data_IF_836332816291
#
_entry.id   IF_836332816291
#
_cell.length_a   1.000
_cell.length_b   1.000
_cell.length_c   1.000
_cell.angle_alpha   90.00
_cell.angle_beta   90.00
_cell.angle_gamma   90.00
#
_symmetry.space_group_name_H-M   'P 1'
#
loop_
_entity.id
_entity.type
_entity.pdbx_description
1 polymer ?
#
# COMPACT_ATOMS: atom_id res chain seq x y z
N UNK A 1 9.18 -9.46 -23.98
CA UNK A 1 8.86 -8.42 -22.68
C UNK A 1 7.65 -7.49 -23.41
N UNK A 2 6.26 -7.77 -23.19
CA UNK A 2 5.40 -6.94 -23.86
C UNK A 2 5.13 -6.10 -22.70
N UNK A 3 5.27 -4.55 -23.08
CA UNK A 3 4.47 -3.72 -21.71
C UNK A 3 2.88 -3.90 -22.38
N UNK A 4 2.41 -4.44 -21.10
CA UNK A 4 0.83 -4.81 -21.04
C UNK A 4 0.07 -3.81 -20.13
N UNK A 5 -1.02 -3.32 -20.64
CA UNK A 5 -1.88 -2.61 -19.85
C UNK A 5 -3.07 -3.52 -18.99
N UNK A 6 -3.41 -3.36 -17.36
CA UNK A 6 -3.81 -4.73 -16.52
C UNK A 6 -4.90 -3.55 -15.96
N UNK A 7 -6.14 -4.22 -16.00
CA UNK A 7 -7.19 -3.13 -15.53
C UNK A 7 -7.33 -3.80 -13.45
N UNK A 8 -7.31 -3.25 -12.63
CA UNK A 8 -7.27 -3.37 -11.05
C UNK A 8 -8.15 -2.81 -10.27
N UNK A 9 -8.63 -3.54 -9.15
CA UNK A 9 -9.57 -2.64 -7.97
C UNK A 9 -8.92 -2.49 -7.32
N UNK A 10 -8.23 -1.50 -5.94
CA UNK A 10 -7.21 -1.41 -5.61
C UNK A 10 -7.66 -1.79 -4.23
N UNK A 11 -7.17 -2.98 -3.16
CA UNK A 11 -7.24 -3.62 -2.10
C UNK A 11 -6.71 -3.09 -1.10
N UNK A 12 -5.44 -2.95 -1.38
CA UNK A 12 -4.86 -2.08 -0.26
C UNK A 12 -3.47 -1.41 -0.95
N UNK A 13 -3.03 -0.42 0.23
CA UNK A 13 -1.70 0.32 0.04
C UNK A 13 -1.23 0.56 0.75
N UNK A 14 0.34 0.37 0.85
CA UNK A 14 1.45 0.14 1.77
C UNK A 14 2.29 1.12 1.32
N UNK A 15 3.41 1.43 2.64
CA UNK A 15 4.95 2.31 1.92
C UNK A 15 6.04 1.49 2.94
N UNK A 16 6.99 1.55 2.63
CA UNK A 16 8.05 0.66 2.99
C UNK A 16 9.14 1.70 3.16
N UNK A 17 10.04 2.01 4.08
CA UNK A 17 11.21 2.79 3.52
C UNK A 17 12.52 2.14 3.43
N UNK A 18 12.92 2.30 1.40
CA UNK A 18 14.21 1.69 1.26
C UNK A 18 15.69 2.44 1.32
N UNK A 19 16.21 1.87 0.51
CA UNK A 19 17.60 2.64 1.27
C UNK A 19 17.92 3.92 1.22
N UNK A 20 17.46 4.33 0.29
CA UNK A 20 17.61 6.47 -0.38
C UNK A 20 16.04 6.98 -0.42
N UNK A 21 14.92 6.47 -0.47
CA UNK A 21 13.74 6.25 -0.67
C UNK A 21 12.57 5.33 -0.07
N UNK A 22 11.34 5.72 -0.31
CA UNK A 22 10.12 5.68 0.22
C UNK A 22 9.51 4.39 -0.97
N UNK A 23 8.92 3.31 -0.63
CA UNK A 23 8.46 2.52 -1.90
C UNK A 23 7.25 2.52 -1.58
N UNK A 24 6.63 2.53 -2.54
CA UNK A 24 4.86 2.58 -2.45
C UNK A 24 4.30 1.25 -2.87
N UNK A 25 3.29 0.34 -2.14
CA UNK A 25 3.25 -0.94 -2.56
C UNK A 25 1.78 -1.18 -2.91
N UNK A 26 0.75 -1.47 -4.04
CA UNK A 26 -0.51 -1.31 -3.99
C UNK A 26 -0.91 -2.86 -4.54
N UNK A 27 -1.65 -3.11 -4.13
CA UNK A 27 -2.52 -4.71 -4.72
C UNK A 27 -3.88 -4.22 -5.06
N UNK A 28 -4.27 -5.04 -5.93
CA UNK A 28 -5.51 -4.86 -6.70
C UNK A 28 -6.12 -6.27 -7.11
N UNK A 29 -7.56 -6.32 -7.04
CA UNK A 29 -8.13 -7.49 -8.04
C UNK A 29 -8.25 -7.26 -9.23
N UNK A 30 -7.52 -8.51 -9.99
CA UNK A 30 -7.97 -8.17 -11.08
C UNK A 30 -8.67 -9.37 -11.98
N UNK A 31 -9.62 -9.03 -13.26
CA UNK A 31 -9.50 -10.48 -13.51
C UNK A 31 -8.88 -11.58 -13.84
N UNK A 32 -7.08 -11.34 -14.40
CA UNK A 32 -6.05 -11.74 -14.13
C UNK A 32 -5.02 -12.71 -12.97
N UNK A 33 -5.88 -12.07 -11.63
CA UNK A 33 -5.08 -12.15 -10.87
C UNK A 33 -5.38 -11.10 -9.61
N UNK A 34 -4.95 -10.94 -8.15
CA UNK A 34 -4.40 -10.17 -7.45
C UNK A 34 -2.92 -9.65 -9.02
N UNK A 35 -2.99 -8.22 -8.60
CA UNK A 35 -1.86 -7.55 -9.03
C UNK A 35 -1.15 -6.81 -8.26
N UNK A 36 0.28 -6.95 -8.01
CA UNK A 36 0.82 -5.82 -7.24
C UNK A 36 1.86 -4.55 -7.89
N UNK A 37 1.98 -3.76 -7.82
CA UNK A 37 2.59 -2.55 -8.09
C UNK A 37 2.82 -1.60 -7.45
N UNK A 38 4.58 -1.93 -7.13
CA UNK A 38 5.91 -1.17 -6.67
C UNK A 38 6.18 -0.18 -6.78
N UNK A 39 6.21 1.22 -6.60
CA UNK A 39 6.97 2.50 -6.82
C UNK A 39 7.60 2.76 -5.67
N UNK A 40 8.86 3.59 -5.91
CA UNK A 40 9.40 4.44 -5.62
C UNK A 40 9.64 5.79 -5.93
N UNK A 41 9.39 6.53 -5.02
CA UNK A 41 8.84 7.88 -4.77
C UNK A 41 9.21 8.55 -3.06
N UNK A 42 10.03 9.96 -3.33
CA UNK A 42 10.21 10.10 -1.82
C UNK A 42 8.98 11.12 -1.76
N UNK A 43 8.86 11.26 0.05
CA UNK A 43 7.77 12.29 -0.03
C UNK A 43 8.07 13.52 -0.04
N UNK A 44 6.70 14.26 0.35
CA UNK A 44 6.79 15.59 -0.13
C UNK A 44 5.78 16.79 0.74
N UNK A 45 6.60 17.76 1.05
CA UNK A 45 5.92 18.82 2.40
C UNK A 45 6.53 19.99 1.68
N UNK A 46 5.45 21.06 1.67
CA UNK A 46 5.81 22.22 1.26
C UNK A 46 6.26 23.49 2.90
N UNK A 47 6.59 24.71 2.09
CA UNK A 47 7.43 25.46 2.69
C UNK A 47 7.60 26.79 2.21
N UNK A 48 7.53 27.97 2.85
CA UNK A 48 7.61 29.44 2.25
C UNK A 48 9.11 29.30 1.38
N UNK A 49 8.72 29.79 0.21
CA UNK A 49 9.92 29.55 -0.87
C UNK A 49 10.70 31.06 -0.17
N UNK A 50 10.69 31.92 0.61
CA UNK A 50 11.48 32.48 1.72
C UNK A 50 12.40 32.03 2.59
N UNK A 51 12.00 31.03 3.21
CA UNK A 51 12.71 30.14 4.10
C UNK A 51 13.63 29.16 3.96
N UNK A 52 13.31 28.74 1.91
CA UNK A 52 14.75 27.66 1.51
C UNK A 52 15.61 27.61 1.89
N UNK A 53 16.53 29.07 2.09
CA UNK A 53 17.96 28.70 2.48
C UNK A 53 17.79 28.59 4.02
N UNK A 54 17.04 28.81 4.61
CA UNK A 54 17.32 28.61 6.54
C UNK A 54 16.95 27.04 6.72
N UNK A 55 15.34 26.70 6.12
CA UNK A 55 15.69 25.19 5.60
C UNK A 55 16.53 24.43 5.61
N UNK A 56 16.75 24.41 4.67
CA UNK A 56 18.51 23.64 3.86
C UNK A 56 19.70 23.78 4.97
N UNK A 57 19.57 24.48 5.66
CA UNK A 57 20.87 25.03 6.83
C UNK A 57 20.16 23.67 7.90
N UNK A 58 19.07 23.55 8.19
CA UNK A 58 18.49 23.29 9.79
C UNK A 58 18.70 22.14 9.41
N UNK A 59 17.81 21.37 7.92
CA UNK A 59 18.15 20.16 7.93
C UNK A 59 19.61 19.41 7.60
N UNK A 60 20.15 19.97 6.90
CA UNK A 60 21.55 19.40 7.25
C UNK A 60 22.54 19.50 8.50
N UNK A 61 21.91 20.22 8.91
CA UNK A 61 22.23 20.21 10.35
C UNK A 61 22.17 19.17 11.54
N UNK A 62 20.97 19.17 11.22
CA UNK A 62 19.97 17.37 11.28
C UNK A 62 20.58 16.10 11.16
N UNK A 63 21.69 16.03 9.79
CA UNK A 63 21.96 14.78 8.73
C UNK A 63 20.36 14.95 7.84
N UNK A 64 19.85 15.21 7.52
CA UNK A 64 18.20 14.99 6.82
C UNK A 64 18.25 15.32 5.30
N UNK A 65 18.43 13.99 4.49
CA UNK A 65 18.16 14.60 2.80
C UNK A 65 17.02 14.99 2.66
N UNK A 66 17.64 16.31 2.36
CA UNK A 66 16.58 17.12 1.68
C UNK A 66 17.15 17.67 0.43
N UNK A 67 15.62 17.80 -0.89
CA UNK A 67 15.92 18.04 -1.98
C UNK A 67 14.70 19.10 -2.50
N UNK A 68 14.63 20.17 -2.32
CA UNK A 68 14.09 21.11 -2.60
C UNK A 68 13.47 21.49 -3.96
N UNK A 69 12.84 21.77 -4.65
CA UNK A 69 12.26 22.25 -6.44
C UNK A 69 11.45 23.19 -6.30
N UNK A 70 11.35 24.12 -6.85
CA UNK A 70 10.74 24.94 -7.42
C UNK A 70 9.64 25.10 -7.84
N UNK A 71 8.29 25.28 -7.32
CA UNK A 71 7.14 24.87 -7.84
C UNK A 71 5.99 26.45 -8.04
N UNK A 72 4.78 25.92 -9.30
CA UNK A 72 4.29 27.09 -9.28
C UNK A 72 2.81 26.86 -7.93
N UNK A 73 2.98 27.00 -7.10
CA UNK A 73 1.89 26.79 -5.76
C UNK A 73 2.45 27.79 -4.98
N UNK A 74 1.05 28.29 -4.28
CA UNK A 74 0.84 29.16 -3.41
C UNK A 74 0.28 28.59 -1.76
N UNK A 75 0.42 29.50 -1.09
CA UNK A 75 -0.20 28.98 0.44
C UNK A 75 -1.83 29.84 0.21
N UNK A 76 -2.51 29.49 1.30
CA UNK A 76 -3.86 30.02 1.55
C UNK A 76 -3.64 31.79 1.82
N UNK A 77 -2.41 32.34 2.57
CA UNK A 77 -1.80 33.54 2.53
C UNK A 77 -1.56 34.10 1.21
N UNK A 78 -1.25 33.58 -0.20
CA UNK A 78 -0.76 33.71 -1.14
C UNK A 78 0.41 34.17 -1.32
N UNK A 79 1.42 33.05 -0.89
CA UNK A 79 2.79 33.70 -0.41
C UNK A 79 2.92 32.35 -1.33
N UNK A 80 4.11 32.81 -2.35
CA UNK A 80 4.99 31.32 -2.64
C UNK A 80 5.60 30.53 -1.87
N UNK A 81 5.51 29.30 -2.72
CA UNK A 81 5.86 27.58 -2.01
C UNK A 81 6.98 27.19 -2.41
N UNK A 82 7.68 26.34 -1.84
CA UNK A 82 8.33 25.73 -2.87
C UNK A 82 8.03 24.28 -1.73
N UNK A 83 8.45 22.94 -2.64
CA UNK A 83 8.29 21.94 -2.73
C UNK A 83 9.32 21.17 -1.88
N UNK A 84 9.88 20.77 -0.68
CA UNK A 84 10.72 20.10 -0.18
C UNK A 84 10.51 18.55 -0.35
N UNK A 85 11.28 17.73 -0.84
CA UNK A 85 11.43 15.99 -1.05
C UNK A 85 12.13 15.27 0.16
N UNK A 86 11.71 14.42 0.69
CA UNK A 86 12.38 13.73 1.51
C UNK A 86 12.17 12.09 2.39
N UNK A 87 12.60 11.43 2.42
CA UNK A 87 11.93 10.36 2.86
C UNK A 87 10.82 10.08 3.87
N UNK A 88 10.01 9.35 4.17
CA UNK A 88 8.80 9.28 4.75
C UNK A 88 9.10 9.08 6.24
N UNK A 89 10.25 8.71 6.57
CA UNK A 89 10.49 9.13 8.19
C UNK A 89 10.93 9.90 8.75
N UNK A 90 11.47 11.01 7.85
CA UNK A 90 12.32 12.29 7.80
C UNK A 90 11.30 13.70 8.02
N UNK A 91 10.00 13.06 7.37
CA UNK A 91 9.25 14.22 7.02
C UNK A 91 8.49 15.11 8.76
N UNK A 92 7.95 14.22 9.58
CA UNK A 92 7.63 14.92 10.84
C UNK A 92 9.18 15.04 11.42
N UNK A 93 10.29 14.39 11.07
CA UNK A 93 11.75 15.31 11.97
C UNK A 93 11.69 16.64 11.50
N UNK A 94 11.47 16.68 10.37
CA UNK A 94 11.24 18.31 9.36
C UNK A 94 10.50 18.99 9.34
N UNK A 95 9.46 18.91 9.91
CA UNK A 95 8.26 18.86 10.32
C UNK A 95 8.64 20.04 11.77
N UNK A 96 9.25 19.09 13.01
CA UNK A 96 9.08 19.35 13.98
C UNK A 96 10.34 20.75 14.29
N UNK A 97 11.43 20.06 13.27
CA UNK A 97 12.65 20.51 13.39
C UNK A 97 12.76 22.36 12.98
N UNK A 98 11.54 22.87 11.46
CA UNK A 98 10.76 23.77 11.10
C UNK A 98 10.07 24.77 11.87
N UNK A 99 9.23 23.78 12.95
CA UNK A 99 7.89 24.67 13.50
C UNK A 99 9.07 25.07 15.40
N UNK A 100 9.87 24.75 15.44
CA UNK A 100 10.96 25.67 16.53
C UNK A 100 11.47 27.05 15.96
N UNK A 101 11.25 27.33 14.51
CA UNK A 101 11.62 28.43 13.61
C UNK A 101 10.54 29.20 13.53
N UNK A 102 9.78 28.66 13.74
CA UNK A 102 8.11 29.14 13.48
C UNK A 102 7.55 29.41 11.78
N UNK A 103 8.52 28.52 11.14
CA UNK A 103 8.43 27.68 9.62
C UNK A 103 7.45 26.89 9.83
N UNK A 104 6.26 27.61 8.84
CA UNK A 104 5.29 26.66 8.75
C UNK A 104 5.53 25.71 7.77
N UNK A 105 5.00 24.78 7.89
CA UNK A 105 4.71 23.25 6.88
C UNK A 105 3.87 23.28 6.46
N UNK A 106 3.39 22.54 5.24
CA UNK A 106 2.17 22.22 4.88
C UNK A 106 2.11 20.78 4.22
N UNK A 107 1.52 20.11 4.28
CA UNK A 107 1.04 18.68 4.11
C UNK A 107 1.61 17.46 3.98
N UNK A 108 2.50 17.95 5.46
CA UNK A 108 3.58 17.25 5.38
C UNK A 108 3.10 15.63 6.18
N UNK A 109 1.57 15.98 6.64
CA UNK A 109 0.97 14.58 7.36
C UNK A 109 -0.25 13.51 6.61
N UNK A 110 0.01 13.77 4.98
CA UNK A 110 -0.08 13.31 3.93
C UNK A 110 0.46 11.90 3.92
N UNK A 111 0.00 10.36 3.90
CA UNK A 111 0.56 9.30 3.35
C UNK A 111 0.62 9.25 2.42
N UNK A 112 2.25 8.91 1.71
CA UNK A 112 2.87 8.48 0.50
C UNK A 112 1.69 7.89 -0.55
N UNK A 113 1.12 6.89 -0.08
CA UNK A 113 0.07 6.26 -0.78
C UNK A 113 -1.00 7.00 -1.44
N UNK A 114 -1.41 7.59 -0.07
CA UNK A 114 -2.56 8.39 -0.72
C UNK A 114 -2.53 9.71 -1.72
N UNK A 115 -1.49 10.65 -1.33
CA UNK A 115 -0.57 11.48 -1.73
C UNK A 115 -0.40 10.77 -3.30
N UNK A 116 0.10 9.46 -3.77
CA UNK A 116 0.23 9.13 -4.73
C UNK A 116 -1.10 9.02 -5.82
N UNK A 117 -2.50 8.22 -4.99
CA UNK A 117 -3.53 8.00 -5.60
C UNK A 117 -4.27 9.43 -5.88
N UNK A 118 -4.25 10.20 -5.08
CA UNK A 118 -5.09 11.35 -5.24
C UNK A 118 -4.41 12.89 -6.40
N UNK A 119 -3.07 12.56 -6.40
CA UNK A 119 -2.59 13.23 -7.83
C UNK A 119 -2.91 13.15 -9.14
N UNK A 120 -3.51 11.60 -9.24
CA UNK A 120 -3.93 10.73 -10.15
C UNK A 120 -5.21 10.34 -10.11
N UNK A 121 -6.36 10.70 -9.34
CA UNK A 121 -7.83 10.76 -9.24
C UNK A 121 -7.98 9.77 -9.26
N UNK A 122 -6.94 8.39 -8.34
CA UNK A 122 -7.64 7.37 -8.71
C UNK A 122 -8.26 6.75 -6.94
N UNK A 123 -9.83 6.74 -7.49
CA UNK A 123 -10.38 6.04 -6.04
C UNK A 123 -10.61 4.87 -5.66
N UNK A 124 -10.44 4.38 -6.48
CA UNK A 124 -10.41 2.39 -6.66
C UNK A 124 -9.84 1.78 -7.44
N UNK A 125 -10.86 2.07 -8.49
CA UNK A 125 -10.02 1.17 -9.83
C UNK A 125 -8.96 2.06 -10.68
N UNK A 126 -7.71 0.49 -10.88
CA UNK A 126 -6.82 1.72 -11.78
C UNK A 126 -6.31 1.31 -13.25
N UNK A 127 -5.95 1.60 -14.25
CA UNK A 127 -5.25 1.18 -15.35
C UNK A 127 -3.71 1.26 -14.66
N UNK A 128 -3.00 -0.04 -15.29
CA UNK A 128 -1.71 -0.14 -14.82
C UNK A 128 -1.20 -0.16 -15.94
N UNK A 129 -0.11 0.79 -16.58
CA UNK A 129 0.57 0.38 -17.72
C UNK A 129 2.18 0.09 -17.20
N UNK A 130 2.62 -0.86 -17.43
CA UNK A 130 4.27 -1.40 -17.17
C UNK A 130 4.35 -3.31 -17.66
N UNK A 131 5.50 -3.39 -17.28
CA UNK A 131 6.32 -4.86 -17.66
C UNK A 131 5.82 -5.40 -15.98
N UNK A 132 5.04 -6.68 -16.41
CA UNK A 132 3.99 -7.62 -15.64
C UNK A 132 5.04 -8.70 -15.60
N UNK A 133 5.79 -9.11 -14.40
CA UNK A 133 6.10 -10.41 -14.03
C UNK A 133 5.43 -11.37 -13.44
N UNK A 134 5.26 -12.15 -13.68
CA UNK A 134 4.85 -13.23 -12.71
C UNK A 134 5.41 -13.83 -11.72
N UNK A 135 5.25 -13.52 -10.46
CA UNK A 135 5.82 -14.11 -8.98
C UNK A 135 4.76 -14.80 -8.21
N UNK A 136 5.29 -15.37 -7.77
CA UNK A 136 4.70 -16.81 -6.37
C UNK A 136 5.04 -16.50 -4.96
N UNK A 137 4.33 -16.21 -4.43
CA UNK A 137 4.54 -16.62 -2.82
C UNK A 137 4.69 -18.11 -2.41
N UNK A 138 5.24 -18.07 -0.98
CA UNK A 138 5.01 -19.01 -0.28
C UNK A 138 3.82 -19.81 -0.17
N UNK A 139 3.85 -21.26 -0.38
CA UNK A 139 2.79 -22.10 -0.94
C UNK A 139 1.81 -22.15 -1.97
N UNK A 140 2.54 -21.77 -2.91
CA UNK A 140 2.14 -21.56 -4.17
C UNK A 140 1.18 -20.57 -4.85
N UNK A 141 0.90 -19.16 -4.12
CA UNK A 141 -0.05 -18.13 -4.68
C UNK A 141 0.76 -16.98 -6.01
N UNK A 142 0.09 -17.58 -6.97
CA UNK A 142 0.35 -16.60 -8.02
C UNK A 142 0.06 -15.23 -7.45
N UNK A 143 0.51 -14.56 -8.51
CA UNK A 143 0.01 -13.21 -8.78
C UNK A 143 1.37 -12.40 -10.08
N UNK A 144 0.37 -11.18 -10.79
CA UNK A 144 1.10 -10.36 -11.35
C UNK A 144 2.11 -9.40 -10.60
N UNK A 145 3.21 -8.80 -10.92
CA UNK A 145 3.69 -8.17 -10.12
C UNK A 145 4.54 -6.94 -11.62
N UNK A 146 3.81 -5.84 -10.98
CA UNK A 146 4.53 -4.71 -11.85
C UNK A 146 5.54 -3.50 -10.89
N UNK A 147 6.75 -3.20 -11.56
CA UNK A 147 7.96 -2.52 -10.99
C UNK A 147 7.52 -1.16 -11.99
N UNK A 148 7.65 -0.09 -10.81
CA UNK A 148 7.83 1.48 -11.45
C UNK A 148 6.09 1.36 -13.09
N UNK A 149 5.19 0.80 -12.28
CA UNK A 149 3.94 1.47 -13.00
C UNK A 149 3.28 2.42 -13.15
N UNK A 150 2.78 2.95 -14.40
CA UNK A 150 1.98 3.89 -14.07
C UNK A 150 0.54 3.84 -14.30
N UNK A 151 0.29 5.01 -13.41
CA UNK A 151 -1.73 4.41 -13.01
C UNK A 151 -1.97 5.26 -13.23
N UNK A 152 -3.34 5.12 -14.20
CA UNK A 152 -4.29 6.41 -14.22
C UNK A 152 -5.70 5.61 -13.55
N UNK A 153 -6.72 6.54 -13.60
CA UNK A 153 -7.90 6.22 -13.13
C UNK A 153 -8.76 4.92 -13.81
N UNK A 154 -9.54 4.07 -13.65
CA UNK A 154 -10.16 2.81 -14.58
C UNK A 154 -11.85 2.90 -14.01
N UNK A 155 -12.78 3.18 -14.78
CA UNK A 155 -14.04 2.78 -14.48
C UNK A 155 -14.35 1.64 -14.45
N UNK A 156 -13.64 0.88 -15.86
CA UNK A 156 -13.89 -0.64 -16.52
C UNK A 156 -13.56 -1.47 -14.77
N UNK A 157 -12.46 -0.96 -14.48
CA UNK A 157 -11.65 -2.03 -13.06
C UNK A 157 -13.13 -1.55 -12.12
N UNK A 158 -13.67 -0.67 -11.64
CA UNK A 158 -14.35 -0.78 -10.70
C UNK A 158 -16.05 -1.55 -11.58
N UNK A 159 -16.40 -1.32 -12.36
CA UNK A 159 -17.38 -2.07 -12.35
C UNK A 159 -16.93 -3.75 -13.04
N UNK A 160 -15.96 -3.96 -13.43
CA UNK A 160 -15.56 -5.83 -12.91
C UNK A 160 -15.07 -6.03 -11.98
N UNK A 161 -15.19 -5.33 -10.95
CA UNK A 161 -14.54 -5.81 -9.85
C UNK A 161 -15.28 -6.87 -9.02
N UNK A 162 -14.48 -8.06 -8.95
CA UNK A 162 -15.19 -9.40 -8.05
C UNK A 162 -14.13 -9.72 -7.28
N UNK A 163 -14.64 -9.65 -6.34
CA UNK A 163 -13.93 -10.33 -4.72
C UNK A 163 -14.28 -11.52 -4.24
N UNK A 164 -12.96 -12.32 -4.03
CA UNK A 164 -13.26 -13.49 -2.91
C UNK A 164 -13.42 -13.06 -1.57
N UNK A 165 -14.42 -13.53 -0.71
CA UNK A 165 -14.89 -13.28 0.40
C UNK A 165 -15.12 -14.28 1.36
N UNK A 166 -14.71 -14.05 2.27
CA UNK A 166 -14.72 -15.48 3.61
C UNK A 166 -14.66 -15.30 4.41
N UNK A 167 -16.02 -15.56 4.75
CA UNK A 167 -16.42 -15.49 6.69
C UNK A 167 -15.25 -16.11 7.17
N UNK A 168 -14.80 -15.94 8.45
CA UNK A 168 -14.03 -16.68 9.12
C UNK A 168 -14.35 -16.21 10.87
N UNK A 169 -14.59 -17.36 11.79
CA UNK A 169 -15.20 -18.03 12.70
C UNK A 169 -14.19 -19.25 13.89
N UNK A 170 -14.15 -18.18 14.85
CA UNK A 170 -13.07 -19.16 15.72
C UNK A 170 -13.68 -19.45 17.01
N UNK A 171 -13.28 -20.56 17.89
CA UNK A 171 -13.84 -20.97 18.97
C UNK A 171 -12.82 -21.21 19.81
N UNK A 172 -12.80 -20.23 20.90
CA UNK A 172 -12.13 -20.56 22.09
C UNK A 172 -12.57 -20.98 23.64
N UNK A 173 -11.44 -21.50 24.39
CA UNK A 173 -11.41 -21.30 25.71
C UNK A 173 -12.40 -20.08 26.40
N UNK A 174 -13.02 -19.70 27.50
CA UNK A 174 -13.14 -18.95 27.99
C UNK A 174 -11.72 -17.91 28.87
N UNK A 175 -11.12 -17.28 28.89
CA UNK A 175 -10.37 -16.71 29.70
C UNK A 175 -10.13 -17.36 31.15
N UNK A 176 -9.13 -17.91 31.49
CA UNK A 176 -9.28 -18.02 32.80
C UNK A 176 -7.69 -17.78 33.38
N UNK A 177 -8.46 -17.14 34.91
CA UNK A 177 -6.42 -16.70 35.81
C UNK A 177 -5.46 -18.27 36.04
N UNK A 178 -4.81 -17.91 35.33
CA UNK A 178 -3.31 -18.49 34.98
C UNK A 178 -3.28 -19.74 33.84
N UNK A 179 -4.58 -19.94 33.63
CA UNK A 179 -4.51 -20.72 32.02
C UNK A 179 -4.10 -19.99 30.33
N UNK A 180 -3.52 -20.90 30.17
CA UNK A 180 -3.57 -20.14 28.54
C UNK A 180 -4.98 -20.56 27.31
N UNK A 181 -5.18 -19.53 27.06
CA UNK A 181 -6.10 -19.41 26.06
C UNK A 181 -5.97 -20.57 25.15
N UNK A 182 -6.86 -21.41 25.13
CA UNK A 182 -6.91 -22.67 23.83
C UNK A 182 -8.17 -22.04 22.51
N UNK A 183 -7.74 -22.19 21.17
CA UNK A 183 -8.21 -22.49 19.87
C UNK A 183 -9.21 -23.47 20.04
N UNK A 184 -10.54 -24.12 19.99
CA UNK A 184 -11.21 -24.88 19.66
C UNK A 184 -11.04 -25.72 17.83
N UNK A 185 -11.76 -24.86 17.59
CA UNK A 185 -12.04 -24.31 16.11
C UNK A 185 -11.98 -23.49 15.30
N UNK A 186 -11.71 -23.36 13.85
CA UNK A 186 -11.82 -22.58 12.81
C UNK A 186 -12.68 -23.14 11.72
N UNK A 187 -13.67 -22.10 11.87
CA UNK A 187 -14.61 -22.39 10.53
C UNK A 187 -14.55 -20.81 9.74
N UNK A 188 -14.86 -21.72 8.21
CA UNK A 188 -14.81 -20.89 6.95
C UNK A 188 -15.87 -20.87 6.13
N UNK A 189 -16.62 -19.96 5.83
CA UNK A 189 -17.35 -19.97 4.64
C UNK A 189 -17.31 -18.97 4.03
N UNK A 190 -17.36 -19.14 2.49
CA UNK A 190 -17.64 -18.03 1.60
C UNK A 190 -17.58 -18.46 -0.27
N UNK A 191 -17.38 -17.56 -0.69
CA UNK A 191 -17.00 -17.35 -2.37
C UNK A 191 -15.39 -16.91 -2.99
N UNK A 192 -14.35 -18.07 -3.16
CA UNK A 192 -13.38 -17.72 -3.13
C UNK A 192 -13.07 -18.46 -5.13
N UNK A 193 -11.99 -17.18 -5.47
CA UNK A 193 -11.41 -17.91 -6.59
C UNK A 193 -10.30 -18.99 -6.19
N UNK A 194 -10.37 -19.97 -7.10
CA UNK A 194 -9.95 -21.39 -6.98
C UNK A 194 -9.20 -21.25 -8.12
N UNK A 195 -7.90 -21.32 -8.61
CA UNK A 195 -7.29 -21.52 -10.06
C UNK A 195 -7.58 -23.04 -9.95
N UNK A 196 -8.48 -23.03 -10.89
CA UNK A 196 -8.58 -24.69 -11.79
C UNK A 196 -7.36 -25.06 -12.69
N UNK A 197 -6.95 -26.07 -12.90
CA UNK A 197 -5.60 -26.68 -13.72
C UNK A 197 -5.55 -26.28 -15.06
N UNK A 198 -6.62 -25.16 -15.33
CA UNK A 198 -6.49 -24.84 -17.03
C UNK A 198 -5.94 -23.24 -16.74
N UNK A 199 -6.65 -22.76 -15.57
CA UNK A 199 -5.72 -21.38 -15.30
C UNK A 199 -6.65 -20.24 -15.25
N UNK A 200 -8.14 -20.79 -15.69
CA UNK A 200 -9.01 -19.64 -15.45
C UNK A 200 -9.50 -20.01 -14.30
N UNK A 201 -9.28 -18.85 -13.22
CA UNK A 201 -9.98 -18.20 -12.21
C UNK A 201 -11.43 -18.61 -11.96
N UNK A 202 -12.63 -19.20 -10.96
CA UNK A 202 -13.99 -20.10 -10.82
C UNK A 202 -14.24 -19.95 -9.42
N UNK A 203 -15.21 -19.06 -9.39
CA UNK A 203 -15.36 -18.70 -8.19
C UNK A 203 -16.48 -20.08 -7.52
N UNK A 204 -15.75 -19.89 -6.28
CA UNK A 204 -16.58 -21.93 -5.52
C UNK A 204 -16.76 -21.34 -4.43
N UNK A 205 -17.92 -21.62 -4.00
CA UNK A 205 -18.64 -21.89 -2.35
C UNK A 205 -17.43 -22.72 -1.61
N UNK A 206 -16.75 -22.50 -0.58
CA UNK A 206 -16.14 -23.14 0.51
C UNK A 206 -16.89 -23.22 1.89
N UNK A 207 -16.89 -24.07 2.15
CA UNK A 207 -17.36 -24.52 3.78
C UNK A 207 -16.15 -25.39 4.15
N UNK A 208 -15.86 -24.87 5.19
CA UNK A 208 -14.55 -25.81 6.03
C UNK A 208 -14.70 -25.40 7.61
N UNK A 209 -14.67 -26.26 8.38
CA UNK A 209 -14.76 -26.32 10.01
C UNK A 209 -13.22 -27.63 10.24
N UNK A 210 -12.35 -26.70 10.85
CA UNK A 210 -11.51 -27.44 11.66
C UNK A 210 -11.36 -27.44 13.25
N UNK A 211 -11.44 -28.80 13.76
CA UNK A 211 -11.32 -29.19 15.42
C UNK A 211 -10.21 -28.79 15.26
N UNK A 212 -9.16 -28.33 16.59
CA UNK A 212 -7.85 -27.75 16.73
C UNK A 212 -7.55 -29.47 17.41
N UNK A 213 -6.65 -30.05 17.07
CA UNK A 213 -6.24 -31.86 17.95
C UNK A 213 -6.87 -32.43 17.68
N UNK A 214 -8.16 -32.36 16.30
CA UNK A 214 -8.86 -34.18 15.89
C UNK A 214 -7.16 -34.70 14.76
N UNK A 215 -8.01 -36.34 14.62
CA UNK A 215 -6.92 -36.74 14.01
C UNK A 215 -7.02 -36.58 11.86
N UNK A 216 -7.83 -35.39 11.74
CA UNK A 216 -8.16 -35.36 10.81
C UNK A 216 -7.36 -33.51 10.93
N UNK A 217 -6.84 -33.05 11.81
CA UNK A 217 -6.78 -31.56 11.17
C UNK A 217 -5.59 -31.55 10.36
N UNK A 218 -5.34 -30.22 9.44
CA UNK A 218 -3.88 -30.08 8.24
C UNK A 218 -3.29 -29.87 9.79
N UNK A 219 -1.83 -30.74 9.56
CA UNK A 219 -0.63 -30.09 10.10
C UNK A 219 0.18 -29.10 9.14
N UNK A 220 0.34 -28.38 10.41
CA UNK A 220 1.53 -26.73 10.19
C UNK A 220 2.66 -27.22 9.60
N UNK A 221 2.54 -27.05 8.24
CA UNK A 221 3.96 -26.92 8.04
C UNK A 221 5.46 -26.25 8.63
N UNK A 222 5.77 -26.82 9.41
CA UNK A 222 7.02 -25.79 9.93
C UNK A 222 8.49 -25.38 9.25
#
# INVERSE_FOLDING_TARGET
MSTTSQHGFLLTSRWYEAEHTTELEFWFTSPSGPLRVCIEQPSVCFIPLEEQEKAMKLAGAEGLGLTCRSVELTSFSLKPLIACYLRQEDIYRFHYLLKDWDINVWEYDLRPTDRYLMERFIRGGAEIQGEWLQEERQQGAKFLSCQQGRMKPSKEAIEQADLSILSIDIETSFPKQGLPDRLFSIALEGDVFIEGGIGLRKKQRIKKIWMVGSDNSPEADH
#
